data_IF_253132186681
#
_entry.id   IF_253132186681
#
_cell.length_a   1.000
_cell.length_b   1.000
_cell.length_c   1.000
_cell.angle_alpha   90.00
_cell.angle_beta   90.00
_cell.angle_gamma   90.00
#
_symmetry.space_group_name_H-M   'P 1'
#
loop_
_entity.id
_entity.type
_entity.pdbx_description
1 polymer ?
#
# COMPACT_ATOMS: atom_id res chain seq x y z
N UNK A 1 -63.67 -22.17 -11.81
CA UNK A 1 -62.58 -23.36 -11.86
C UNK A 1 -61.34 -23.19 -12.95
N UNK A 2 -60.19 -22.78 -12.39
CA UNK A 2 -58.95 -22.23 -12.65
C UNK A 2 -58.56 -23.61 -13.83
N UNK A 3 -58.21 -23.81 -14.82
CA UNK A 3 -56.77 -24.79 -15.44
C UNK A 3 -55.71 -24.28 -15.50
N UNK A 4 -54.75 -25.26 -15.32
CA UNK A 4 -53.04 -24.63 -15.50
C UNK A 4 -53.28 -25.97 -16.65
N UNK A 5 -52.11 -24.95 -17.50
CA UNK A 5 -51.56 -25.92 -18.72
C UNK A 5 -50.31 -25.30 -18.60
N UNK A 6 -48.84 -25.81 -18.36
CA UNK A 6 -47.63 -26.89 -19.03
C UNK A 6 -47.10 -26.46 -19.53
N UNK A 7 -45.64 -25.87 -19.38
CA UNK A 7 -44.61 -26.41 -19.50
C UNK A 7 -43.79 -25.06 -21.14
N UNK A 8 -42.50 -24.97 -20.43
CA UNK A 8 -41.13 -25.43 -21.40
C UNK A 8 -40.25 -23.56 -21.52
N UNK A 9 -39.40 -23.65 -20.71
CA UNK A 9 -37.65 -23.31 -21.56
C UNK A 9 -37.85 -22.10 -22.03
N UNK A 10 -37.32 -21.14 -21.33
CA UNK A 10 -35.95 -20.33 -21.97
C UNK A 10 -35.26 -20.17 -20.33
N UNK A 11 -34.22 -20.73 -20.56
CA UNK A 11 -32.71 -21.24 -19.98
C UNK A 11 -32.17 -19.70 -20.50
N UNK A 12 -32.43 -18.40 -20.01
CA UNK A 12 -31.43 -16.98 -20.07
C UNK A 12 -30.20 -17.06 -19.29
N UNK A 13 -29.26 -17.36 -20.19
CA UNK A 13 -27.68 -17.35 -19.68
C UNK A 13 -27.56 -15.91 -19.77
N UNK A 14 -27.95 -15.59 -18.73
CA UNK A 14 -27.03 -14.03 -18.79
C UNK A 14 -25.61 -13.96 -17.86
N UNK A 15 -24.59 -14.50 -19.35
CA UNK A 15 -23.25 -13.91 -18.17
C UNK A 15 -23.17 -12.46 -18.26
N UNK A 16 -23.01 -12.30 -17.12
CA UNK A 16 -22.54 -10.57 -17.10
C UNK A 16 -21.08 -11.14 -15.99
N UNK A 17 -19.99 -11.20 -16.66
CA UNK A 17 -18.67 -11.49 -16.10
C UNK A 17 -18.78 -10.14 -15.24
N UNK A 18 -18.87 -9.50 -14.27
CA UNK A 18 -18.42 -9.07 -13.28
C UNK A 18 -18.15 -9.49 -12.49
N UNK A 19 -17.10 -9.60 -12.43
CA UNK A 19 -16.00 -10.59 -11.15
C UNK A 19 -16.00 -9.13 -10.41
N UNK A 20 -17.72 -9.80 -9.09
CA UNK A 20 -17.76 -9.03 -7.88
C UNK A 20 -16.67 -10.03 -7.54
N UNK A 21 -15.64 -9.86 -7.58
CA UNK A 21 -14.45 -9.67 -6.14
C UNK A 21 -14.85 -8.95 -4.92
N UNK A 22 -15.70 -9.65 -4.14
CA UNK A 22 -15.31 -8.95 -2.92
C UNK A 22 -14.15 -9.06 -2.48
N UNK A 23 -13.28 -8.99 -2.67
CA UNK A 23 -12.05 -8.33 -2.28
C UNK A 23 -12.30 -7.65 -1.23
N UNK A 24 -11.88 -8.41 -0.02
CA UNK A 24 -12.03 -7.43 1.50
C UNK A 24 -11.03 -6.37 0.61
N UNK A 25 -11.80 -5.43 0.63
CA UNK A 25 -11.25 -4.01 0.52
C UNK A 25 -11.30 -3.35 1.76
N UNK A 26 -9.58 -3.93 2.45
CA UNK A 26 -8.90 -3.35 3.50
C UNK A 26 -8.01 -2.16 2.50
N UNK A 27 -9.02 -0.80 2.77
CA UNK A 27 -9.07 0.33 2.05
C UNK A 27 -7.63 0.54 2.41
N UNK A 28 -6.77 0.42 2.03
CA UNK A 28 -5.11 0.55 2.00
C UNK A 28 -5.26 2.16 1.98
N UNK A 29 -5.37 3.19 3.01
CA UNK A 29 -5.35 4.49 2.54
C UNK A 29 -4.12 4.83 2.62
N UNK A 30 -3.38 5.11 1.77
CA UNK A 30 -2.18 5.72 1.47
C UNK A 30 -2.05 7.31 2.43
N UNK A 31 -0.73 7.20 3.29
CA UNK A 31 -0.88 8.61 3.83
C UNK A 31 0.48 9.51 4.12
N UNK A 32 1.23 8.42 2.89
CA UNK A 32 2.21 9.36 2.05
C UNK A 32 2.83 9.20 1.23
N UNK A 33 2.89 9.40 0.25
CA UNK A 33 3.76 9.44 -0.73
C UNK A 33 5.32 9.62 -0.96
N UNK A 34 5.93 9.26 -2.22
CA UNK A 34 7.80 9.39 -1.70
C UNK A 34 7.62 10.31 -2.66
N UNK A 35 7.87 11.26 -2.77
CA UNK A 35 8.84 13.03 -3.24
C UNK A 35 9.66 12.69 -3.77
N UNK A 36 10.62 12.30 -3.08
CA UNK A 36 12.01 12.10 -3.33
C UNK A 36 13.06 10.90 -2.95
N UNK A 37 13.55 10.50 -3.72
CA UNK A 37 14.47 9.61 -3.34
C UNK A 37 15.80 9.94 -3.63
N UNK A 38 17.08 9.68 -2.71
CA UNK A 38 18.36 9.91 -3.13
C UNK A 38 18.81 8.64 -3.87
N UNK A 39 19.93 9.02 -4.94
CA UNK A 39 20.61 8.26 -5.53
C UNK A 39 21.69 7.45 -4.50
N UNK A 40 21.67 5.94 -4.58
CA UNK A 40 22.84 5.37 -3.80
C UNK A 40 22.36 5.50 -2.52
N UNK A 41 20.89 5.41 -1.94
CA UNK A 41 20.36 5.87 -0.78
C UNK A 41 20.06 4.00 -0.75
N UNK A 42 20.12 3.81 0.73
CA UNK A 42 19.54 2.31 1.17
C UNK A 42 18.22 2.13 0.67
N UNK A 43 17.16 3.26 0.80
CA UNK A 43 15.38 2.62 0.23
C UNK A 43 15.76 2.81 -1.12
N UNK A 44 16.43 3.23 -2.20
CA UNK A 44 16.67 2.69 -3.57
C UNK A 44 16.99 1.29 -3.57
N UNK A 45 17.92 1.08 -2.80
CA UNK A 45 18.95 0.12 -2.93
C UNK A 45 17.54 -1.40 -2.48
N UNK A 46 16.51 -0.73 -1.37
CA UNK A 46 15.90 -1.82 -0.97
C UNK A 46 14.29 -1.39 -2.41
N UNK A 47 14.07 -1.03 -3.53
CA UNK A 47 13.44 -1.25 -4.41
C UNK A 47 12.36 -0.47 -4.40
N UNK A 48 12.34 0.75 -2.97
CA UNK A 48 11.60 1.92 -3.27
C UNK A 48 11.51 2.85 -4.68
N UNK A 49 10.37 3.48 -4.87
CA UNK A 49 10.42 4.49 -6.25
C UNK A 49 9.87 5.59 -5.91
N UNK A 50 10.03 6.59 -7.04
CA UNK A 50 9.29 7.85 -6.77
C UNK A 50 8.12 7.89 -7.17
N UNK A 51 7.48 8.16 -6.92
CA UNK A 51 5.52 8.18 -6.55
C UNK A 51 5.05 6.95 -5.61
N UNK A 52 5.11 6.34 -5.54
CA UNK A 52 5.45 4.94 -4.24
C UNK A 52 4.22 5.75 -2.90
N UNK A 53 3.09 5.29 -3.21
CA UNK A 53 2.24 5.83 -2.16
C UNK A 53 2.58 4.64 -1.10
N UNK A 54 2.63 5.19 0.24
CA UNK A 54 2.90 4.05 1.53
C UNK A 54 1.52 4.58 1.94
N UNK A 55 1.52 2.89 2.07
CA UNK A 55 0.24 2.62 2.59
C UNK A 55 0.52 1.87 4.42
N UNK A 56 1.42 1.35 4.56
CA UNK A 56 1.81 0.54 5.78
C UNK A 56 3.48 0.66 5.62
N UNK A 57 4.02 1.25 6.75
CA UNK A 57 5.93 1.61 7.33
C UNK A 57 5.93 0.60 8.60
N UNK A 58 6.35 -0.91 8.49
CA UNK A 58 6.63 -1.31 9.79
C UNK A 58 5.13 -1.68 10.27
N UNK A 59 5.19 -1.13 11.97
CA UNK A 59 3.85 -0.73 12.86
C UNK A 59 3.36 0.40 12.41
N UNK A 60 3.90 1.52 11.80
CA UNK A 60 2.71 2.98 11.01
C UNK A 60 2.17 2.19 10.20
N UNK A 61 0.53 2.71 10.49
CA UNK A 61 -0.05 2.59 9.63
C UNK A 61 -0.85 3.99 9.39
N UNK A 62 -2.22 4.35 9.00
CA UNK A 62 -2.92 5.59 8.39
C UNK A 62 -3.52 5.84 9.49
N UNK A 63 -3.57 6.68 10.53
CA UNK A 63 -3.79 7.13 11.55
C UNK A 63 -5.25 8.39 11.66
N UNK A 64 -6.28 8.37 11.73
CA UNK A 64 -6.61 10.18 11.46
C UNK A 64 -6.30 10.72 13.03
N UNK A 65 -5.60 11.90 12.93
CA UNK A 65 -5.49 12.57 13.81
C UNK A 65 -4.12 12.50 14.75
N UNK A 66 -3.05 11.23 14.17
CA UNK A 66 -1.99 11.39 14.74
C UNK A 66 -0.83 11.46 13.93
N UNK A 67 0.15 11.96 14.59
CA UNK A 67 1.41 12.58 14.26
C UNK A 67 2.01 11.35 13.36
N UNK A 68 1.77 10.93 11.95
CA UNK A 68 2.07 9.79 11.44
C UNK A 68 3.91 10.51 10.92
N UNK A 69 4.22 11.37 11.14
CA UNK A 69 5.58 11.83 10.53
C UNK A 69 6.47 11.34 11.77
N UNK A 70 5.73 11.47 13.17
CA UNK A 70 6.68 11.62 14.31
C UNK A 70 6.71 9.90 14.20
N UNK A 71 5.69 9.05 13.91
CA UNK A 71 5.77 7.85 14.43
C UNK A 71 6.35 7.11 13.39
N UNK A 72 6.73 7.65 12.11
CA UNK A 72 7.70 7.28 11.22
C UNK A 72 8.89 7.50 11.36
N UNK A 73 9.48 8.24 11.87
CA UNK A 73 10.64 9.27 12.29
C UNK A 73 11.17 7.71 13.64
N UNK A 74 10.17 7.63 14.46
CA UNK A 74 10.43 6.58 15.92
C UNK A 74 10.80 5.56 15.49
N UNK A 75 9.71 5.22 14.84
CA UNK A 75 10.33 3.74 13.82
C UNK A 75 11.49 3.56 13.20
N UNK A 76 11.55 4.53 12.03
CA UNK A 76 12.78 4.65 11.75
C UNK A 76 14.07 4.46 12.62
N UNK A 77 14.22 5.16 13.52
CA UNK A 77 15.04 5.45 14.71
C UNK A 77 15.11 4.35 15.98
N UNK A 78 13.98 3.92 15.67
CA UNK A 78 14.11 2.25 16.44
C UNK A 78 14.47 1.19 15.98
N UNK A 79 14.23 0.92 13.94
CA UNK A 79 14.78 -0.04 13.86
C UNK A 79 16.33 -0.01 13.13
N UNK A 80 16.61 0.68 13.07
CA UNK A 80 17.95 1.75 13.26
C UNK A 80 18.61 -0.20 12.83
N UNK A 81 19.42 -0.18 11.40
CA UNK A 81 19.92 -1.22 11.27
C UNK A 81 18.99 -2.86 11.17
N UNK A 82 17.96 -2.77 10.74
CA UNK A 82 16.93 -3.57 10.88
C UNK A 82 15.74 -3.36 9.97
N UNK A 83 15.97 -4.31 9.02
CA UNK A 83 14.57 -4.32 7.88
C UNK A 83 13.32 -4.06 8.61
N UNK A 84 12.35 -3.29 7.78
CA UNK A 84 11.54 -2.38 7.90
C UNK A 84 10.42 -2.91 7.12
N UNK A 85 9.45 -3.68 7.17
CA UNK A 85 8.45 -4.21 6.60
C UNK A 85 7.59 -3.03 6.15
N UNK A 86 7.70 -2.31 4.54
CA UNK A 86 6.47 -1.91 4.20
C UNK A 86 5.59 -2.39 3.34
N UNK A 87 4.25 -1.44 2.98
CA UNK A 87 3.17 -1.95 1.83
C UNK A 87 3.03 -0.38 1.54
N UNK A 88 3.43 -0.41 -0.04
CA UNK A 88 3.20 0.70 -1.17
C UNK A 88 1.89 0.80 -2.13
N UNK A 89 1.59 1.23 -2.79
CA UNK A 89 0.37 1.31 -4.11
C UNK A 89 1.53 1.88 -5.10
N UNK A 90 1.77 0.93 -5.80
CA UNK A 90 2.20 1.36 -6.99
C UNK A 90 1.28 0.92 -8.24
N UNK A 91 1.27 1.99 -9.07
CA UNK A 91 0.03 1.46 -10.06
C UNK A 91 -1.13 1.08 -9.79
N UNK A 92 -1.65 1.26 -8.98
CA UNK A 92 -2.90 0.64 -8.07
C UNK A 92 -2.63 -1.02 -7.30
N UNK A 93 -1.69 -1.27 -7.83
CA UNK A 93 -1.22 -2.49 -6.98
C UNK A 93 -0.64 -2.46 -5.30
N UNK A 94 -1.24 -2.91 -4.44
CA UNK A 94 -0.06 -3.74 -3.11
C UNK A 94 1.21 -4.31 -3.58
N UNK A 95 2.32 -3.22 -3.18
CA UNK A 95 3.44 -3.89 -3.61
C UNK A 95 4.01 -3.97 -1.58
N UNK A 96 4.47 -5.21 -1.37
CA UNK A 96 5.55 -5.76 -0.09
C UNK A 96 7.08 -5.02 -0.35
N UNK A 97 7.37 -4.26 0.20
CA UNK A 97 9.06 -3.48 0.29
C UNK A 97 9.20 -3.69 1.49
N UNK A 98 10.84 -3.96 1.38
CA UNK A 98 11.34 -4.19 2.98
C UNK A 98 12.48 -2.90 2.77
N UNK A 99 12.37 -1.88 3.87
CA UNK A 99 13.18 -0.93 3.73
C UNK A 99 14.59 -1.08 4.79
N UNK A 100 15.13 -0.60 5.06
CA UNK A 100 16.16 -0.92 5.88
C UNK A 100 16.99 0.41 6.31
N UNK A 101 16.46 0.91 7.52
CA UNK A 101 17.37 2.23 7.81
C UNK A 101 18.82 1.99 7.94
N UNK A 102 20.18 2.76 7.80
CA UNK A 102 21.19 2.37 8.13
C UNK A 102 22.23 4.08 7.40
N UNK A 103 23.19 4.08 8.48
CA UNK A 103 24.11 5.18 7.93
C UNK A 103 24.08 5.58 6.02
N UNK A 104 24.29 6.27 5.13
CA UNK A 104 24.68 6.57 4.30
C UNK A 104 25.07 7.62 3.70
N UNK A 105 25.64 7.50 2.54
CA UNK A 105 26.81 9.00 2.50
C UNK A 105 25.71 10.37 2.33
N UNK A 106 25.07 10.22 2.49
CA UNK A 106 23.34 11.47 1.98
C UNK A 106 23.25 11.72 3.98
N UNK A 107 22.00 12.14 3.81
CA UNK A 107 21.19 13.26 4.45
C UNK A 107 20.50 11.92 5.52
N UNK A 108 20.32 11.41 6.97
CA UNK A 108 19.46 11.15 7.57
C UNK A 108 19.80 9.17 7.24
N UNK A 109 19.05 8.43 7.66
CA UNK A 109 18.76 6.95 7.48
C UNK A 109 18.06 6.07 6.44
N UNK A 110 17.18 7.27 5.56
CA UNK A 110 16.65 6.48 4.75
C UNK A 110 17.06 7.40 3.29
N UNK A 111 17.20 8.21 3.42
CA UNK A 111 17.50 9.26 2.13
C UNK A 111 16.35 9.29 0.84
N UNK A 112 15.26 9.53 1.51
CA UNK A 112 14.20 9.29 0.65
C UNK A 112 13.49 9.94 1.26
N UNK A 113 12.63 11.46 0.64
CA UNK A 113 11.15 11.58 1.49
C UNK A 113 10.06 11.70 1.41
N UNK A 114 9.54 12.11 2.62
CA UNK A 114 7.84 11.31 2.34
C UNK A 114 7.28 12.64 2.49
N UNK A 115 5.98 12.57 1.78
CA UNK A 115 5.15 13.89 1.60
C UNK A 115 3.85 12.98 2.56
N UNK A 116 3.84 13.80 3.66
CA UNK A 116 1.97 13.33 3.42
C UNK A 116 1.18 13.85 2.84
N UNK A 117 -0.26 13.19 2.48
CA UNK A 117 -1.31 13.15 1.88
C UNK A 117 -2.66 13.92 2.71
#
# INVERSE_FOLDING_TARGET
MGNAAVLAAHNVVLGDSSSSMDVDVFVSIPFAVVDEIADASPTAEDGLQLGDQIVKFGNVEYEAGENLLQKLASEVQANQGRAIPIVVMRQGAPINLTVTPRAWQGRGLLGCSFRIL
#
